data_IF_486008088976
#
_entry.id   IF_486008088976
#
_cell.length_a   1.000
_cell.length_b   1.000
_cell.length_c   1.000
_cell.angle_alpha   90.00
_cell.angle_beta   90.00
_cell.angle_gamma   90.00
#
_symmetry.space_group_name_H-M   'P 1'
#
loop_
_entity.id
_entity.type
_entity.pdbx_description
1 polymer ?
#
# COMPACT_ATOMS: atom_id res chain seq x y z
N UNK A 1 -0.32 11.95 24.80
CA UNK A 1 -1.71 12.58 24.29
C UNK A 1 -2.59 11.57 25.32
N UNK A 2 -3.85 12.41 25.90
CA UNK A 2 -5.03 11.58 26.05
C UNK A 2 -5.70 10.30 25.70
N UNK A 3 -6.03 9.07 26.27
CA UNK A 3 -6.42 8.16 24.80
C UNK A 3 -7.89 8.92 24.85
N UNK A 4 -8.13 8.68 23.73
CA UNK A 4 -9.63 9.52 22.97
C UNK A 4 -10.85 7.87 22.79
N UNK A 5 -11.47 7.20 23.25
CA UNK A 5 -12.29 6.11 23.04
C UNK A 5 -12.55 5.91 21.22
N UNK A 6 -12.38 4.87 20.97
CA UNK A 6 -13.10 4.58 19.65
C UNK A 6 -14.04 3.73 19.57
N UNK A 7 -14.89 3.87 20.19
CA UNK A 7 -16.51 3.89 20.16
C UNK A 7 -17.34 4.86 19.03
N UNK A 8 -17.39 4.99 17.96
CA UNK A 8 -18.08 5.38 17.01
C UNK A 8 -19.01 4.07 15.94
N UNK A 9 -20.55 4.64 16.06
CA UNK A 9 -21.59 4.04 15.52
C UNK A 9 -21.25 3.27 14.05
N UNK A 10 -21.58 2.35 14.33
CA UNK A 10 -20.70 1.41 13.04
C UNK A 10 -22.16 1.14 12.17
N UNK A 11 -22.30 1.81 10.99
CA UNK A 11 -23.41 1.89 9.66
C UNK A 11 -22.43 0.81 8.55
N UNK A 12 -23.53 -0.21 7.98
CA UNK A 12 -22.59 -0.93 6.90
C UNK A 12 -22.38 -0.16 5.59
N UNK A 13 -22.07 1.01 5.65
CA UNK A 13 -20.90 1.87 4.88
C UNK A 13 -19.86 1.93 6.23
N UNK A 14 -18.37 2.51 5.53
CA UNK A 14 -17.41 2.74 6.76
C UNK A 14 -17.74 3.96 7.21
N UNK A 15 -18.63 4.19 8.34
CA UNK A 15 -19.28 5.45 8.61
C UNK A 15 -18.62 6.32 9.20
N UNK A 16 -17.08 7.08 8.49
CA UNK A 16 -16.86 7.76 8.53
C UNK A 16 -16.47 8.62 7.06
N UNK A 17 -16.96 9.86 7.03
CA UNK A 17 -16.27 10.36 5.83
C UNK A 17 -14.98 10.49 5.20
N UNK A 18 -14.71 9.79 4.49
CA UNK A 18 -13.13 9.43 4.60
C UNK A 18 -12.40 10.80 4.37
N UNK A 19 -13.12 11.74 4.20
CA UNK A 19 -12.16 13.18 3.88
C UNK A 19 -11.56 13.43 5.17
N UNK A 20 -12.55 13.51 6.32
CA UNK A 20 -11.93 13.86 7.74
C UNK A 20 -10.66 12.90 8.10
N UNK A 21 -10.88 11.65 7.95
CA UNK A 21 -10.01 10.87 8.17
C UNK A 21 -8.38 11.18 7.46
N UNK A 22 -8.60 11.51 6.58
CA UNK A 22 -7.38 12.34 5.15
C UNK A 22 -6.78 13.73 6.09
N UNK A 23 -7.26 14.99 6.22
CA UNK A 23 -7.07 15.53 7.08
C UNK A 23 -6.37 15.11 8.23
N UNK A 24 -6.95 14.34 9.14
CA UNK A 24 -6.49 14.30 10.51
C UNK A 24 -5.05 13.37 10.26
N UNK A 25 -4.95 12.55 8.97
CA UNK A 25 -3.25 12.06 8.50
C UNK A 25 -2.25 12.91 8.30
N UNK A 26 -2.99 14.12 7.65
CA UNK A 26 -1.71 15.21 7.03
C UNK A 26 -1.47 15.67 8.25
N UNK A 27 -2.41 16.11 8.84
CA UNK A 27 -1.80 16.87 10.30
C UNK A 27 -1.05 15.83 11.32
N UNK A 28 -0.74 14.79 11.01
CA UNK A 28 -0.52 13.57 11.52
C UNK A 28 0.94 12.88 11.01
N UNK A 29 1.26 13.01 9.40
CA UNK A 29 1.82 12.61 8.98
C UNK A 29 2.79 13.80 7.83
N UNK A 30 4.11 13.64 7.81
CA UNK A 30 5.11 14.50 6.88
C UNK A 30 4.62 14.33 5.34
N UNK A 31 4.67 14.85 4.66
CA UNK A 31 5.14 14.33 3.17
C UNK A 31 6.38 13.38 3.12
N UNK A 32 6.11 12.03 1.93
CA UNK A 32 7.64 11.85 2.11
C UNK A 32 8.80 12.14 1.56
N UNK A 33 10.05 12.57 1.84
CA UNK A 33 11.03 12.56 0.63
C UNK A 33 9.99 12.13 -0.35
N UNK A 34 11.21 12.91 -1.17
CA UNK A 34 11.71 12.53 -2.97
C UNK A 34 12.77 11.46 -2.61
N UNK A 35 12.30 10.86 -3.27
CA UNK A 35 13.33 9.66 -4.00
C UNK A 35 13.55 9.21 -5.03
N UNK A 36 14.17 8.25 -5.81
CA UNK A 36 14.35 7.88 -7.47
C UNK A 36 13.29 7.51 -7.59
N UNK A 37 12.33 7.92 -8.82
CA UNK A 37 11.26 6.65 -8.93
C UNK A 37 11.14 5.68 -8.86
N UNK A 38 10.13 4.24 -9.44
CA UNK A 38 10.37 3.10 -9.69
C UNK A 38 10.48 3.22 -11.32
N UNK A 39 11.31 2.07 -11.69
CA UNK A 39 10.95 2.22 -13.18
C UNK A 39 9.71 1.46 -13.63
N UNK A 40 9.42 2.30 -14.88
CA UNK A 40 8.08 1.96 -15.07
C UNK A 40 7.90 0.18 -15.87
N UNK A 41 9.40 -0.40 -16.10
CA UNK A 41 9.30 -2.03 -16.39
C UNK A 41 8.91 -2.55 -15.13
N UNK A 42 9.41 -1.79 -14.41
CA UNK A 42 9.53 -2.51 -12.59
C UNK A 42 8.43 -3.02 -12.00
N UNK A 43 7.12 -1.13 -12.17
CA UNK A 43 6.31 -1.34 -12.28
C UNK A 43 5.01 -2.47 -13.07
N UNK A 44 5.47 -2.52 -13.79
CA UNK A 44 4.55 -3.33 -14.90
C UNK A 44 4.99 -5.48 -14.25
N UNK A 45 5.85 -5.37 -14.21
CA UNK A 45 6.47 -6.79 -13.81
C UNK A 45 6.62 -7.06 -12.47
N UNK A 46 6.37 -6.30 -11.11
CA UNK A 46 5.77 -7.00 -9.48
C UNK A 46 4.88 -7.59 -9.74
N UNK A 47 3.60 -7.45 -10.36
CA UNK A 47 2.35 -8.44 -10.19
C UNK A 47 3.05 -9.74 -10.73
N UNK A 48 4.22 -10.66 -11.77
CA UNK A 48 4.32 -11.47 -11.86
C UNK A 48 5.53 -11.90 -10.55
N UNK A 49 6.57 -11.02 -10.15
CA UNK A 49 7.69 -11.50 -9.07
C UNK A 49 6.98 -11.49 -7.90
N UNK A 50 5.55 -11.12 -7.86
CA UNK A 50 5.59 -11.37 -6.08
C UNK A 50 4.26 -12.80 -6.41
N UNK A 51 3.54 -13.08 -7.76
CA UNK A 51 2.44 -14.20 -7.99
C UNK A 51 3.47 -15.69 -7.74
N UNK A 52 4.61 -15.45 -8.04
CA UNK A 52 5.79 -16.64 -7.63
C UNK A 52 5.67 -17.08 -6.38
N UNK A 53 5.40 -16.25 -5.09
CA UNK A 53 5.56 -16.46 -3.99
C UNK A 53 3.99 -16.07 -3.50
N UNK A 54 3.11 -16.60 -3.96
CA UNK A 54 1.43 -16.84 -3.31
C UNK A 54 1.00 -18.34 -3.28
N UNK A 55 2.06 -18.95 -2.43
CA UNK A 55 1.36 -19.82 -2.44
C UNK A 55 -0.11 -20.70 -1.88
N UNK A 56 -0.45 -19.93 -0.87
CA UNK A 56 -1.64 -19.40 -0.64
C UNK A 56 -3.07 -19.46 -1.60
N UNK A 57 -2.49 -18.19 -2.56
CA UNK A 57 -3.57 -17.83 -3.24
C UNK A 57 -3.34 -19.01 -4.52
N UNK A 58 -2.30 -19.44 -4.92
CA UNK A 58 -2.41 -20.65 -5.43
C UNK A 58 -2.93 -21.91 -5.47
N UNK A 59 -2.99 -22.29 -4.11
CA UNK A 59 -3.65 -23.23 -3.36
C UNK A 59 -5.31 -23.46 -3.29
N UNK A 60 -6.10 -21.20 -3.53
CA UNK A 60 -7.07 -21.43 -2.59
C UNK A 60 -8.03 -20.46 -3.51
N UNK A 61 -7.22 -19.68 -4.32
CA UNK A 61 -8.09 -18.47 -5.05
C UNK A 61 -8.66 -17.27 -4.30
N UNK A 62 -8.33 -17.21 -2.52
CA UNK A 62 -9.47 -16.94 -1.78
C UNK A 62 -8.58 -15.61 -0.65
N UNK A 63 -7.42 -15.66 -1.14
CA UNK A 63 -6.56 -14.91 -0.73
C UNK A 63 -5.88 -13.46 -1.14
N UNK A 64 -5.95 -12.45 -0.48
CA UNK A 64 -4.69 -10.89 -1.10
C UNK A 64 -3.38 -11.08 -0.43
N UNK A 65 -2.52 -10.94 -1.30
CA UNK A 65 -1.11 -10.40 -0.60
C UNK A 65 -1.02 -9.10 -1.03
N UNK A 66 -0.14 -8.65 0.11
CA UNK A 66 1.25 -7.64 0.03
C UNK A 66 2.44 -7.94 -0.08
N UNK A 67 2.96 -7.42 -0.56
CA UNK A 67 4.50 -7.58 -0.89
C UNK A 67 5.06 -5.83 -0.76
N UNK A 68 6.67 -6.05 -0.05
CA UNK A 68 7.11 -5.24 -0.44
C UNK A 68 8.25 -5.68 -1.66
N UNK A 69 8.54 -4.68 -2.14
CA UNK A 69 10.05 -4.67 -3.33
C UNK A 69 10.69 -3.73 -3.27
N UNK A 70 11.73 -3.44 -3.72
CA UNK A 70 13.22 -2.61 -4.06
C UNK A 70 13.25 -2.22 -5.43
N UNK A 71 14.02 -1.04 -5.62
CA UNK A 71 14.05 -0.97 -7.18
C UNK A 71 15.05 -1.81 -8.40
N UNK A 72 15.41 -2.73 -7.52
CA UNK A 72 16.49 -3.75 -8.58
C UNK A 72 14.83 -5.14 -8.60
N UNK A 73 13.95 -4.92 -8.61
CA UNK A 73 12.64 -5.89 -8.32
C UNK A 73 12.92 -6.76 -7.01
N UNK A 74 14.08 -7.28 -6.25
CA UNK A 74 13.81 -8.06 -5.43
C UNK A 74 12.62 -7.64 -4.14
N UNK A 75 11.75 -8.74 -4.45
CA UNK A 75 10.71 -9.22 -3.56
C UNK A 75 11.04 -9.59 -2.45
N UNK A 76 11.32 -8.49 -1.28
CA UNK A 76 11.96 -8.85 0.23
C UNK A 76 10.80 -9.52 1.15
N UNK A 77 9.28 -9.32 1.36
CA UNK A 77 8.40 -9.94 1.97
C UNK A 77 7.37 -10.35 0.94
N UNK A 78 6.59 -11.09 1.78
CA UNK A 78 5.13 -11.49 1.02
C UNK A 78 4.78 -11.56 1.99
N UNK A 79 3.13 -11.78 2.29
CA UNK A 79 1.84 -11.59 3.15
C UNK A 79 0.92 -11.94 2.46
N UNK A 80 0.25 -12.83 2.95
CA UNK A 80 -1.25 -13.44 2.15
C UNK A 80 -2.19 -13.35 3.69
N UNK A 81 -3.64 -12.90 3.08
CA UNK A 81 -4.46 -13.00 4.00
C UNK A 81 -5.61 -12.77 3.00
N UNK A 82 -6.77 -13.20 4.06
CA UNK A 82 -8.62 -13.24 3.29
C UNK A 82 -8.58 -11.95 3.01
N UNK A 83 -8.51 -11.08 4.63
CA UNK A 83 -8.48 -9.16 3.88
C UNK A 83 -7.48 -8.68 3.45
N UNK A 84 -7.79 -7.93 2.53
CA UNK A 84 -6.40 -6.97 1.66
C UNK A 84 -5.85 -6.33 2.89
N UNK A 85 -6.37 -5.58 3.47
CA UNK A 85 -6.22 -4.81 4.52
C UNK A 85 -5.42 -5.36 5.40
N UNK A 86 -5.37 -6.35 5.95
CA UNK A 86 -4.74 -7.37 7.04
C UNK A 86 -3.62 -8.16 6.21
N UNK A 87 -3.13 -7.84 4.57
CA UNK A 87 -1.83 -8.56 4.00
C UNK A 87 -1.60 -7.48 4.17
N UNK A 88 -1.65 -6.15 4.43
CA UNK A 88 -0.75 -5.06 4.02
C UNK A 88 -0.33 -5.07 5.99
N UNK A 89 -1.23 -5.06 6.73
CA UNK A 89 -0.96 -4.80 8.08
C UNK A 89 0.15 -5.86 7.84
N UNK A 90 0.36 -7.32 8.13
CA UNK A 90 1.06 -8.23 7.72
C UNK A 90 2.66 -7.73 7.83
N UNK A 91 2.56 -7.11 6.03
CA UNK A 91 3.58 -6.91 5.67
C UNK A 91 4.30 -5.75 6.72
N UNK A 92 3.86 -4.48 7.22
CA UNK A 92 3.88 -3.72 7.99
C UNK A 92 4.23 -4.45 9.55
N UNK A 93 3.77 -4.89 9.64
CA UNK A 93 3.91 -5.26 11.95
C UNK A 93 5.46 -6.25 10.83
N UNK A 94 5.85 -6.84 10.06
CA UNK A 94 6.46 -7.79 10.05
C UNK A 94 7.91 -6.77 9.69
N UNK A 95 7.86 -5.92 9.11
CA UNK A 95 9.17 -5.13 9.21
C UNK A 95 9.45 -4.31 10.34
N UNK A 96 8.47 -3.64 11.05
CA UNK A 96 8.23 -3.13 12.17
C UNK A 96 9.32 -4.21 12.94
N UNK A 97 9.16 -5.82 13.46
CA UNK A 97 9.19 -6.61 14.38
C UNK A 97 10.30 -6.80 13.82
N UNK A 98 10.87 -7.50 12.56
CA UNK A 98 12.07 -8.03 12.34
C UNK A 98 12.56 -7.33 11.04
N UNK A 99 12.42 -6.32 10.55
CA UNK A 99 13.30 -5.01 10.01
C UNK A 99 13.20 -3.85 10.44
N UNK A 100 13.29 -3.40 11.77
CA UNK A 100 13.28 -2.27 11.68
C UNK A 100 13.73 -0.97 11.23
N UNK A 101 15.29 -1.44 10.78
CA UNK A 101 16.48 -0.78 9.83
C UNK A 101 15.49 -0.28 8.48
N UNK A 102 14.56 -0.72 8.05
CA UNK A 102 14.01 -0.69 6.77
C UNK A 102 12.78 -0.06 7.12
N UNK A 103 12.59 0.31 8.02
CA UNK A 103 11.49 1.63 8.72
C UNK A 103 12.40 2.76 9.01
N UNK A 104 11.86 4.06 8.33
CA UNK A 104 10.54 4.10 7.46
C UNK A 104 11.07 3.72 5.78
N UNK A 105 10.11 2.90 5.03
CA UNK A 105 10.20 2.41 3.67
C UNK A 105 10.76 2.93 2.52
N UNK A 106 11.54 4.45 2.86
CA UNK A 106 11.78 5.30 2.07
C UNK A 106 12.80 4.44 0.90
N UNK A 107 12.26 4.59 -0.20
CA UNK A 107 12.89 3.90 -1.93
C UNK A 107 12.57 2.40 -1.60
N UNK A 108 11.49 1.93 -1.01
CA UNK A 108 10.61 0.33 -0.65
C UNK A 108 9.46 0.85 -1.85
N UNK A 109 9.19 -0.15 -2.43
CA UNK A 109 7.61 -0.61 -3.08
C UNK A 109 6.43 -1.10 -2.17
N UNK A 110 5.41 -0.71 -1.90
CA UNK A 110 4.44 -1.98 -1.26
C UNK A 110 3.73 -2.69 -2.54
N UNK A 111 3.48 -3.70 -2.91
CA UNK A 111 2.63 -4.54 -4.05
C UNK A 111 1.32 -4.67 -3.16
N UNK A 112 0.17 -4.36 -3.64
CA UNK A 112 -0.67 -4.84 -3.34
C UNK A 112 -2.15 -5.79 -4.45
N UNK A 113 -2.47 -6.90 -3.90
CA UNK A 113 -3.29 -7.63 -5.28
C UNK A 113 -4.28 -7.20 -5.14
N UNK A 114 -5.06 -6.10 -4.65
CA UNK A 114 -6.30 -5.88 -4.51
C UNK A 114 -6.21 -4.25 -5.08
N UNK A 115 -8.25 -3.72 -4.42
CA UNK A 115 -7.92 -2.42 -4.83
C UNK A 115 -7.33 -1.57 -3.88
N UNK A 116 -7.04 -0.46 -4.81
CA UNK A 116 -6.20 0.66 -3.29
C UNK A 116 -7.04 1.68 -3.02
N UNK A 117 -7.77 1.34 -1.99
CA UNK A 117 -8.43 2.22 -0.58
C UNK A 117 -7.60 3.49 -0.23
N UNK A 118 -8.37 3.95 0.19
CA UNK A 118 -7.51 5.38 0.78
C UNK A 118 -6.66 4.72 2.19
N UNK A 119 -7.56 4.26 2.78
CA UNK A 119 -6.78 3.26 3.81
C UNK A 119 -5.59 2.64 3.80
N UNK A 120 -5.54 1.45 2.60
CA UNK A 120 -3.78 1.23 1.66
C UNK A 120 -3.19 2.09 1.76
N UNK A 121 -3.11 3.59 1.05
CA UNK A 121 -2.50 4.18 0.53
C UNK A 121 -1.98 4.96 2.36
N UNK A 122 -2.92 5.07 3.10
CA UNK A 122 -2.78 5.33 4.75
C UNK A 122 -1.08 4.49 5.67
N UNK A 123 -1.55 3.31 5.16
CA UNK A 123 -0.76 2.40 5.72
C UNK A 123 0.40 2.63 4.98
N UNK A 124 0.83 2.94 3.67
CA UNK A 124 2.07 2.57 2.90
C UNK A 124 2.43 4.23 3.37
N UNK A 125 1.94 5.41 3.31
CA UNK A 125 2.28 6.45 3.81
C UNK A 125 3.15 6.29 5.19
N UNK A 126 2.06 5.98 6.18
CA UNK A 126 2.68 5.69 7.55
C UNK A 126 4.01 4.98 8.19
N UNK A 127 4.08 3.61 6.89
CA UNK A 127 4.83 3.21 6.99
C UNK A 127 6.37 3.40 6.25
N UNK A 128 5.99 4.58 5.43
CA UNK A 128 7.08 5.41 4.27
C UNK A 128 7.33 4.80 2.79
N UNK A 129 6.86 4.42 2.83
CA UNK A 129 6.71 3.21 1.20
C UNK A 129 6.47 4.75 0.34
N UNK A 130 7.70 4.46 -0.94
CA UNK A 130 7.34 5.77 -1.80
C UNK A 130 6.50 5.40 -3.32
N UNK A 131 6.67 4.26 -2.99
CA UNK A 131 5.46 3.64 -4.40
C UNK A 131 4.30 2.67 -3.29
N UNK A 132 3.21 2.89 -4.27
CA UNK A 132 2.06 1.60 -4.19
C UNK A 132 2.08 1.02 -5.74
N UNK A 133 2.08 -0.01 -5.42
CA UNK A 133 1.34 -1.17 -6.96
C UNK A 133 0.16 -1.51 -6.57
N UNK A 134 -1.00 -1.42 -7.54
CA UNK A 134 -2.33 -2.04 -7.25
C UNK A 134 -2.81 -2.78 -8.56
N UNK A 135 -3.15 -3.85 -8.20
CA UNK A 135 -3.70 -4.88 -9.07
C UNK A 135 -4.60 -4.23 -9.86
N UNK A 136 -5.58 -3.91 -8.94
CA UNK A 136 -7.02 -3.42 -9.34
C UNK A 136 -6.63 -1.98 -9.14
N UNK A 137 -8.15 -1.02 -9.25
CA UNK A 137 -8.63 -0.01 -8.94
C UNK A 137 -8.27 0.80 -7.51
N UNK A 138 -7.85 2.05 -7.78
CA UNK A 138 -7.69 2.99 -6.84
C UNK A 138 -8.78 4.00 -6.37
N UNK A 139 -9.17 3.93 -5.68
CA UNK A 139 -10.67 4.92 -5.01
C UNK A 139 -9.99 6.40 -5.82
N UNK A 140 -10.78 7.40 -5.61
CA UNK A 140 -10.09 8.43 -6.00
C UNK A 140 -10.00 9.27 -4.83
N UNK A 141 -10.62 8.92 -3.40
CA UNK A 141 -9.43 9.38 -2.11
C UNK A 141 -8.64 8.74 -1.58
N UNK A 142 -8.33 7.53 -2.57
CA UNK A 142 -6.75 6.85 -2.48
C UNK A 142 -5.91 7.66 -3.17
N UNK A 143 -6.18 8.37 -4.62
CA UNK A 143 -5.41 9.57 -5.29
C UNK A 143 -5.12 10.25 -4.81
N UNK A 144 -6.13 10.99 -4.14
CA UNK A 144 -6.06 12.55 -2.83
C UNK A 144 -4.81 11.82 -2.28
N UNK A 145 -5.30 11.36 -1.35
CA UNK A 145 -3.91 10.60 -0.32
C UNK A 145 -2.52 10.48 -0.59
N UNK A 146 -2.66 9.90 -1.98
CA UNK A 146 -1.28 9.63 -2.68
C UNK A 146 -0.59 10.91 -2.87
N UNK A 147 -1.81 12.16 -3.74
CA UNK A 147 -0.52 12.89 -3.77
C UNK A 147 -0.03 14.14 -2.84
N UNK A 148 -0.56 14.18 -1.73
CA UNK A 148 -0.35 14.60 -0.33
C UNK A 148 0.89 14.11 0.21
N UNK A 149 0.90 12.77 0.32
CA UNK A 149 1.95 12.25 0.76
C UNK A 149 2.74 12.35 -0.12
N UNK A 150 2.90 12.63 -1.60
CA UNK A 150 3.73 12.65 -2.29
C UNK A 150 4.77 11.18 -2.47
N UNK A 151 3.57 10.23 -2.50
CA UNK A 151 3.57 8.66 -2.92
C UNK A 151 3.58 8.35 -4.64
N UNK A 152 3.98 8.04 -5.30
CA UNK A 152 3.37 6.95 -6.50
C UNK A 152 2.90 5.72 -6.26
N UNK A 153 1.41 6.42 -7.15
CA UNK A 153 0.41 5.13 -6.99
C UNK A 153 -0.06 4.95 -8.83
N UNK A 154 0.33 3.34 -8.35
CA UNK A 154 0.13 2.72 -9.74
C UNK A 154 -1.22 2.17 -9.73
N UNK A 155 -2.03 1.78 -10.78
CA UNK A 155 -3.13 0.62 -10.45
C UNK A 155 -3.71 0.29 -11.74
N UNK A 156 -4.49 -0.76 -11.82
CA UNK A 156 -4.73 -1.31 -12.71
C UNK A 156 -3.28 -2.08 -13.53
N UNK A 157 -2.33 -2.58 -12.74
CA UNK A 157 -1.82 -3.12 -13.35
C UNK A 157 -1.08 -4.67 -13.13
N UNK A 158 -1.08 -5.24 -15.10
CA UNK A 158 -1.34 -6.45 -15.06
C UNK A 158 -0.60 -6.40 -16.31
N UNK A 159 0.37 -7.33 -16.50
CA UNK A 159 1.24 -7.42 -17.67
C UNK A 159 2.02 -5.75 -18.08
N UNK A 160 2.00 -5.63 -19.18
CA UNK A 160 2.64 -4.50 -19.50
C UNK A 160 1.88 -3.00 -19.63
N UNK A 161 0.98 -3.07 -18.88
CA UNK A 161 -1.02 -2.14 -18.62
C UNK A 161 -1.02 -1.29 -17.52
N UNK A 162 -0.76 -0.80 -17.26
CA UNK A 162 -0.87 0.01 -15.60
C UNK A 162 -1.62 1.70 -15.99
N UNK A 163 -1.69 2.41 -14.89
CA UNK A 163 -2.03 3.88 -14.67
C UNK A 163 -1.26 4.22 -13.86
N UNK A 164 -0.58 5.37 -13.88
CA UNK A 164 0.22 6.34 -12.95
C UNK A 164 -0.79 7.14 -12.41
N UNK A 165 -1.65 7.26 -11.39
CA UNK A 165 -2.60 8.29 -10.86
C UNK A 165 -1.71 9.46 -10.04
N UNK A 166 -0.77 9.12 -9.06
CA UNK A 166 -0.26 9.86 -8.55
C UNK A 166 1.37 9.94 -9.03
N UNK A 167 1.92 10.65 -9.85
CA UNK A 167 3.79 10.51 -10.03
C UNK A 167 4.33 11.50 -8.66
N UNK A 168 5.56 10.64 -8.01
CA UNK A 168 6.05 11.38 -7.07
C UNK A 168 7.38 12.20 -7.82
#
# INVERSE_FOLDING_TARGET
PTPTPRLGTTSSSCGWCGSEQLDDLVDRLAPLPVTEPMPLDLIAEVPALVGAAQGLFDATGAVHAAAVFDRTGAVRLVREDVGRHNAVDKVVGAMLLARPSELPAHGLGLFVSGRASVEMVQKAWAAGFGTVVAVSAPTALAVDAARRAGLTLAGFVRGDRFNVYSPA
#
